data_IF_786220377139
#
_entry.id   IF_786220377139
#
_cell.length_a   1.000
_cell.length_b   1.000
_cell.length_c   1.000
_cell.angle_alpha   90.00
_cell.angle_beta   90.00
_cell.angle_gamma   90.00
#
_symmetry.space_group_name_H-M   'P 1'
#
loop_
_entity.id
_entity.type
_entity.pdbx_description
1 polymer ?
#
# COMPACT_ATOMS: atom_id res chain seq x y z
N UNK A 1 9.27 -2.25 -13.69
CA UNK A 1 8.53 -1.71 -11.96
C UNK A 1 8.26 -0.52 -11.82
N UNK A 2 8.43 0.59 -12.11
CA UNK A 2 8.46 1.68 -11.04
C UNK A 2 7.09 2.54 -11.65
N UNK A 3 7.24 2.22 -13.15
CA UNK A 3 5.69 2.80 -13.86
C UNK A 3 4.72 2.09 -13.45
N UNK A 4 4.50 0.65 -13.28
CA UNK A 4 3.30 -0.12 -12.74
C UNK A 4 3.23 0.16 -11.28
N UNK A 5 4.05 0.85 -10.73
CA UNK A 5 3.87 0.85 -9.38
C UNK A 5 3.58 2.59 -9.15
N UNK A 6 3.24 3.18 -9.89
CA UNK A 6 2.94 4.38 -9.73
C UNK A 6 2.14 4.67 -10.78
N UNK A 7 1.10 3.17 -12.00
CA UNK A 7 0.28 3.30 -12.13
C UNK A 7 -0.90 2.61 -11.22
N UNK A 8 -0.66 2.40 -9.88
CA UNK A 8 -1.45 2.11 -8.81
C UNK A 8 -1.93 3.07 -7.74
N UNK A 9 -1.48 4.36 -8.21
CA UNK A 9 -1.99 5.88 -7.74
C UNK A 9 -3.50 5.57 -8.03
N UNK A 10 -4.08 4.73 -8.84
CA UNK A 10 -5.37 4.52 -9.38
C UNK A 10 -6.42 4.07 -8.35
N UNK A 11 -5.41 3.57 -7.08
CA UNK A 11 -6.20 2.66 -6.30
C UNK A 11 -6.91 3.72 -4.76
N UNK A 12 -5.91 5.48 -4.66
CA UNK A 12 -5.77 6.09 -3.82
C UNK A 12 -7.23 5.96 -3.94
N UNK A 13 -8.09 6.89 -4.46
CA UNK A 13 -9.40 7.46 -4.36
C UNK A 13 -10.27 5.98 -4.13
N UNK A 14 -10.08 4.71 -4.39
CA UNK A 14 -10.83 3.68 -4.33
C UNK A 14 -10.56 3.30 -2.60
N UNK A 15 -9.54 3.28 -2.38
CA UNK A 15 -9.42 3.52 -0.85
C UNK A 15 -10.19 4.59 -0.45
N UNK A 16 -9.91 5.47 -0.34
CA UNK A 16 -10.96 6.78 0.25
C UNK A 16 -11.75 6.39 0.31
N UNK A 17 -13.20 6.02 -0.98
CA UNK A 17 -14.36 5.77 -1.09
C UNK A 17 -14.11 4.42 -0.14
N UNK A 18 -13.40 3.16 0.33
CA UNK A 18 -14.03 2.29 0.70
C UNK A 18 -13.85 2.59 2.73
N UNK A 19 -13.61 3.45 3.11
CA UNK A 19 -12.93 4.45 4.12
C UNK A 19 -14.25 4.95 4.35
N UNK A 20 -15.42 5.80 3.51
CA UNK A 20 -16.38 6.02 3.73
C UNK A 20 -17.05 5.52 3.55
N UNK A 21 -17.55 4.14 2.68
CA UNK A 21 -18.30 3.67 2.91
C UNK A 21 -18.64 2.83 4.22
N UNK A 22 -17.00 2.28 5.09
CA UNK A 22 -17.39 2.18 6.55
C UNK A 22 -17.67 3.44 7.52
N UNK A 23 -17.20 4.29 7.64
CA UNK A 23 -17.58 5.71 7.96
C UNK A 23 -19.45 5.93 8.16
N UNK A 24 -20.21 5.33 6.51
CA UNK A 24 -21.59 4.91 7.04
C UNK A 24 -22.37 3.83 7.49
N UNK A 25 -21.40 3.19 7.76
CA UNK A 25 -21.16 1.57 9.04
C UNK A 25 -20.93 1.89 10.51
N UNK A 26 -20.81 0.78 10.90
CA UNK A 26 -20.79 0.50 12.55
C UNK A 26 -19.57 0.41 12.36
N UNK A 27 -18.64 1.30 12.80
CA UNK A 27 -17.15 1.99 13.05
C UNK A 27 -17.20 2.74 14.42
N UNK A 28 -16.12 2.33 15.06
CA UNK A 28 -15.52 2.99 16.72
C UNK A 28 -15.98 4.74 16.64
N UNK A 29 -16.59 5.14 17.35
CA UNK A 29 -16.50 6.51 17.70
C UNK A 29 -15.29 7.04 17.57
N UNK A 30 -14.49 6.64 18.20
CA UNK A 30 -13.05 7.00 18.27
C UNK A 30 -12.23 7.34 16.88
N UNK A 31 -12.73 6.37 16.25
CA UNK A 31 -11.88 6.34 15.28
C UNK A 31 -12.26 7.33 14.19
N UNK A 32 -13.51 7.82 14.33
CA UNK A 32 -14.20 8.41 13.06
C UNK A 32 -13.52 9.92 12.47
N UNK A 33 -13.22 10.67 13.23
CA UNK A 33 -12.47 11.81 13.36
C UNK A 33 -11.18 11.39 12.48
N UNK A 34 -10.40 10.09 12.84
CA UNK A 34 -9.46 9.93 11.98
C UNK A 34 -9.53 9.23 10.97
N UNK A 35 -10.24 8.67 10.29
CA UNK A 35 -11.11 7.74 9.61
C UNK A 35 -11.06 8.87 8.90
N UNK A 36 -11.73 10.39 8.72
CA UNK A 36 -12.28 11.03 7.97
C UNK A 36 -11.00 11.80 7.87
N UNK A 37 -10.34 12.10 8.29
CA UNK A 37 -9.10 12.70 8.04
C UNK A 37 -8.25 12.12 6.61
N UNK A 38 -8.10 10.41 6.82
CA UNK A 38 -7.73 9.72 5.78
C UNK A 38 -8.32 9.89 4.73
N UNK A 39 -9.99 10.04 4.56
CA UNK A 39 -10.14 10.21 3.36
C UNK A 39 -9.89 11.51 2.41
N UNK A 40 -9.63 12.43 2.96
CA UNK A 40 -8.74 13.68 3.13
C UNK A 40 -7.49 13.45 2.10
N UNK A 41 -6.84 12.87 3.01
CA UNK A 41 -5.39 12.43 2.70
C UNK A 41 -5.13 11.47 1.19
N UNK A 42 -6.18 10.94 1.10
CA UNK A 42 -6.04 9.50 -0.01
C UNK A 42 -6.25 10.84 -1.33
N UNK A 43 -7.10 11.52 -1.30
CA UNK A 43 -7.74 12.78 -2.58
C UNK A 43 -5.83 13.63 -2.58
N UNK A 44 -5.06 13.77 -1.18
CA UNK A 44 -3.93 14.48 -1.65
C UNK A 44 -2.99 13.84 -2.37
N UNK A 45 -2.98 12.76 -1.87
CA UNK A 45 -2.11 11.01 -2.57
C UNK A 45 -2.01 11.10 -3.82
N UNK A 46 -3.55 10.93 -4.13
CA UNK A 46 -3.96 10.51 -6.16
C UNK A 46 -3.12 11.80 -6.41
N UNK A 47 -3.69 13.25 -5.95
CA UNK A 47 -2.57 14.34 -7.07
C UNK A 47 -1.17 14.70 -6.86
N UNK A 48 -0.47 13.95 -5.48
CA UNK A 48 0.56 14.09 -5.53
C UNK A 48 1.23 13.30 -6.31
N UNK A 49 0.70 11.93 -6.88
CA UNK A 49 1.14 10.62 -7.32
C UNK A 49 0.70 10.83 -8.67
N UNK A 50 -0.48 11.93 -9.03
CA UNK A 50 -0.74 12.37 -10.73
C UNK A 50 -0.09 13.05 -10.99
N UNK A 51 0.76 14.15 -10.36
CA UNK A 51 2.27 15.21 -11.09
C UNK A 51 3.40 14.46 -11.14
N UNK A 52 3.61 13.03 -9.83
CA UNK A 52 4.82 12.65 -10.59
C UNK A 52 4.31 11.95 -11.38
N UNK A 53 3.36 11.06 -11.98
CA UNK A 53 3.05 10.19 -13.54
C UNK A 53 3.32 11.16 -14.35
N UNK A 54 2.79 12.38 -14.10
CA UNK A 54 2.65 13.68 -15.65
C UNK A 54 4.29 13.62 -16.02
N UNK A 55 5.59 13.77 -14.79
CA UNK A 55 6.55 14.04 -14.71
C UNK A 55 7.86 12.82 -15.44
N UNK A 56 7.19 11.98 -15.15
CA UNK A 56 7.98 10.21 -15.42
C UNK A 56 7.13 9.91 -17.05
N UNK A 57 6.24 10.38 -16.93
CA UNK A 57 4.96 9.85 -18.17
C UNK A 57 4.68 8.44 -17.89
N UNK A 58 3.11 8.04 -18.32
CA UNK A 58 2.70 6.77 -18.32
C UNK A 58 3.15 6.01 -19.50
N UNK A 59 2.98 4.83 -18.60
CA UNK A 59 3.00 2.96 -19.65
C UNK A 59 1.33 3.00 -19.79
N UNK A 60 0.82 2.99 -20.90
CA UNK A 60 -0.80 3.10 -21.12
C UNK A 60 -0.71 1.26 -21.12
N UNK A 61 -0.21 0.89 -20.88
CA UNK A 61 -0.44 -0.68 -20.97
C UNK A 61 -0.72 -1.12 -19.12
N UNK A 62 0.37 -0.75 -18.16
CA UNK A 62 0.31 -0.71 -17.33
C UNK A 62 -0.68 0.43 -16.28
N UNK A 63 -0.69 1.27 -17.25
CA UNK A 63 -2.36 2.13 -17.02
C UNK A 63 -3.68 1.29 -17.11
N UNK A 64 -3.54 0.55 -18.04
CA UNK A 64 -4.86 -0.07 -18.36
C UNK A 64 -5.14 -1.39 -17.69
N UNK A 65 -3.56 -1.99 -17.17
CA UNK A 65 -4.12 -3.39 -16.14
C UNK A 65 -3.99 -2.81 -14.52
N UNK A 66 -3.45 -1.54 -14.35
CA UNK A 66 -4.03 -1.17 -13.03
C UNK A 66 -5.31 -0.96 -12.58
N UNK A 67 -6.21 0.07 -13.77
CA UNK A 67 -7.51 0.31 -13.59
C UNK A 67 -8.29 -1.04 -13.16
N UNK A 68 -7.96 -2.19 -14.42
CA UNK A 68 -7.99 -3.57 -14.30
C UNK A 68 -8.35 -3.92 -12.48
N UNK A 69 -7.09 -3.73 -11.98
CA UNK A 69 -6.76 -4.44 -10.45
C UNK A 69 -7.59 -3.91 -9.60
N UNK A 70 -7.90 -1.86 -10.14
CA UNK A 70 -8.75 -1.11 -9.33
C UNK A 70 -10.46 -1.69 -9.24
N UNK A 71 -10.65 -2.07 -10.58
CA UNK A 71 -11.85 -2.89 -10.71
C UNK A 71 -12.63 -4.33 -9.73
N UNK A 72 -11.06 -5.16 -9.81
CA UNK A 72 -11.31 -6.26 -8.75
C UNK A 72 -11.29 -5.81 -7.21
N UNK A 73 -10.67 -4.76 -6.65
CA UNK A 73 -10.48 -4.52 -5.52
C UNK A 73 -12.25 -4.24 -5.19
N UNK A 74 -12.54 -2.79 -6.21
CA UNK A 74 -13.75 -2.78 -5.80
C UNK A 74 -14.68 -3.05 -5.61
N UNK A 75 -14.92 -4.29 -6.71
CA UNK A 75 -16.04 -5.10 -6.43
C UNK A 75 -15.78 -6.61 -5.61
N UNK A 76 -14.88 -6.28 -4.80
CA UNK A 76 -14.19 -7.44 -3.82
C UNK A 76 -15.40 -7.54 -2.95
N UNK A 77 -15.92 -8.76 -2.51
CA UNK A 77 -16.93 -8.69 -1.10
C UNK A 77 -16.58 -8.82 0.10
N UNK A 78 -15.44 -8.52 0.17
CA UNK A 78 -14.79 -8.03 1.85
C UNK A 78 -15.24 -6.96 2.31
N UNK A 79 -15.43 -6.56 3.70
CA UNK A 79 -15.57 -5.25 3.61
C UNK A 79 -14.86 -4.15 3.40
N UNK A 80 -15.49 -3.60 3.53
CA UNK A 80 -14.63 -1.98 2.91
C UNK A 80 -13.47 -1.62 3.76
N UNK A 81 -13.99 -1.45 4.88
CA UNK A 81 -12.22 -0.93 5.78
C UNK A 81 -11.53 -2.07 5.98
N UNK A 82 -11.68 -3.60 5.49
CA UNK A 82 -10.49 -4.78 5.64
C UNK A 82 -10.01 -4.32 4.29
N UNK A 83 -10.59 -4.15 3.45
CA UNK A 83 -10.12 -3.54 2.09
C UNK A 83 -9.27 -2.79 1.91
N UNK A 84 -9.74 -1.28 2.33
CA UNK A 84 -8.88 -0.46 2.81
C UNK A 84 -7.23 -0.86 3.71
N UNK A 85 -7.54 -1.47 4.92
CA UNK A 85 -6.35 -2.08 5.67
C UNK A 85 -5.35 -2.48 5.18
N UNK A 86 -6.09 -3.60 4.12
CA UNK A 86 -5.23 -4.86 2.95
C UNK A 86 -4.49 -3.96 2.13
N UNK A 87 -4.84 -2.75 1.34
CA UNK A 87 -4.12 -2.02 0.22
C UNK A 87 -3.37 -1.37 0.75
N UNK A 88 -3.39 -0.75 1.97
CA UNK A 88 -2.40 0.14 2.30
C UNK A 88 -1.55 -0.70 3.08
N UNK A 89 -1.96 -1.25 4.25
CA UNK A 89 -0.89 -2.17 4.55
C UNK A 89 0.36 -3.01 3.47
N UNK A 90 -0.43 -3.70 2.81
CA UNK A 90 0.35 -4.87 2.06
C UNK A 90 0.56 -4.49 1.02
N UNK A 91 -0.04 -3.51 0.52
CA UNK A 91 0.62 -2.94 -0.79
C UNK A 91 1.29 -1.46 -0.85
N UNK A 92 0.65 -0.24 -0.29
CA UNK A 92 1.16 0.74 -0.51
C UNK A 92 2.47 0.67 0.72
N UNK A 93 2.47 0.22 2.06
CA UNK A 93 4.01 0.17 2.32
C UNK A 93 5.14 -0.81 2.16
N UNK A 94 4.41 -1.35 0.63
CA UNK A 94 5.77 -2.34 0.00
C UNK A 94 5.65 -1.38 -1.39
N UNK A 95 5.26 -0.59 -1.86
CA UNK A 95 5.35 0.47 -3.37
C UNK A 95 5.93 1.90 -2.73
N UNK A 96 5.67 2.30 -1.99
CA UNK A 96 6.08 3.59 -0.78
C UNK A 96 7.73 3.30 -1.03
N UNK A 97 7.91 1.95 0.04
CA UNK A 97 10.03 2.28 -0.36
C UNK A 97 10.45 1.62 -1.55
N UNK A 98 9.25 0.99 -1.91
CA UNK A 98 10.41 0.27 -3.59
C UNK A 98 10.76 1.86 -4.34
N UNK A 99 9.32 3.18 -4.85
CA UNK A 99 9.52 4.52 -5.08
C UNK A 99 10.38 5.41 -4.92
N UNK A 100 10.91 5.22 -2.76
CA UNK A 100 11.86 5.79 -2.21
C UNK A 100 13.28 4.87 -3.06
N UNK A 101 13.20 3.75 -3.28
CA UNK A 101 14.77 3.39 -3.68
C UNK A 101 14.80 3.69 -5.14
N UNK A 102 13.79 3.70 -5.91
CA UNK A 102 13.65 3.27 -7.74
C UNK A 102 13.77 4.91 -8.14
N UNK A 103 13.37 5.68 -7.40
CA UNK A 103 12.34 7.11 -8.18
C UNK A 103 13.85 8.26 -7.54
N UNK A 104 13.57 8.97 -8.24
CA UNK A 104 14.15 10.14 -8.38
C UNK A 104 13.84 11.35 -6.95
N UNK A 105 13.99 12.61 -7.03
CA UNK A 105 14.39 13.34 -5.45
C UNK A 105 12.84 13.83 -5.35
N UNK A 106 11.76 14.02 -6.55
CA UNK A 106 10.53 13.89 -6.58
C UNK A 106 10.05 13.21 -5.94
N UNK A 107 9.95 11.87 -6.57
CA UNK A 107 9.35 10.77 -6.42
C UNK A 107 9.77 10.03 -5.17
N UNK A 108 11.05 10.30 -4.35
CA UNK A 108 11.43 9.99 -2.97
C UNK A 108 10.71 10.88 -1.71
N UNK A 109 10.25 12.11 -2.12
CA UNK A 109 10.15 13.34 -1.42
C UNK A 109 8.69 12.61 -1.34
N UNK A 110 7.75 12.93 -2.43
CA UNK A 110 6.18 12.36 -3.00
C UNK A 110 5.95 11.12 -1.59
N UNK A 111 6.73 10.29 -1.97
CA UNK A 111 6.65 8.63 -1.21
C UNK A 111 7.10 8.55 0.10
N UNK A 112 8.04 9.69 0.49
CA UNK A 112 8.27 9.84 1.94
C UNK A 112 6.78 10.41 2.87
N UNK A 113 6.45 11.95 2.57
CA UNK A 113 5.06 12.41 2.72
C UNK A 113 4.13 11.51 2.81
N UNK A 114 3.72 10.69 1.97
CA UNK A 114 2.58 9.94 2.25
C UNK A 114 2.82 8.87 2.78
N UNK A 115 3.79 7.83 2.88
CA UNK A 115 4.56 7.14 4.50
C UNK A 115 4.10 7.74 5.44
N UNK A 116 4.13 8.93 5.83
CA UNK A 116 4.04 9.28 7.16
C UNK A 116 2.43 9.16 7.62
N UNK A 117 1.72 9.70 6.50
CA UNK A 117 -0.43 9.62 6.47
C UNK A 117 -0.15 8.03 6.49
N UNK A 118 0.20 6.93 5.60
CA UNK A 118 -0.12 5.61 5.74
C UNK A 118 -0.23 5.43 6.79
N UNK A 119 1.07 5.44 8.17
CA UNK A 119 1.18 4.96 9.47
C UNK A 119 0.24 5.18 9.96
N UNK A 120 -0.40 6.26 10.20
CA UNK A 120 -1.64 6.66 10.87
C UNK A 120 -3.17 6.19 10.55
N UNK A 121 -3.21 6.11 8.93
CA UNK A 121 -3.80 4.85 8.20
C UNK A 121 -4.18 3.80 8.36
N UNK A 122 -2.78 2.98 8.43
CA UNK A 122 -2.82 1.56 8.33
C UNK A 122 -2.89 1.21 10.27
N UNK A 123 -2.84 1.85 11.13
CA UNK A 123 -2.55 1.65 12.75
C UNK A 123 -4.29 1.35 13.01
N UNK A 124 -5.09 2.91 12.03
CA UNK A 124 -6.43 3.14 12.83
C UNK A 124 -6.84 2.19 11.73
N UNK A 125 -7.26 1.59 10.60
CA UNK A 125 -7.63 1.05 9.96
C UNK A 125 -7.68 -1.03 10.67
N UNK A 126 -6.20 -1.10 11.14
CA UNK A 126 -5.72 -2.34 11.31
C UNK A 126 -6.70 -2.75 13.12
N UNK A 127 -7.05 -1.37 13.80
CA UNK A 127 -7.83 -1.17 15.06
C UNK A 127 -8.93 -1.29 15.05
N UNK A 128 -9.95 -0.57 13.68
CA UNK A 128 -10.82 -0.67 13.49
C UNK A 128 -11.50 -2.39 13.16
N UNK A 129 -10.82 -3.02 12.28
CA UNK A 129 -10.81 -4.51 11.67
C UNK A 129 -10.91 -5.14 12.97
N UNK A 130 -9.73 -5.37 13.57
CA UNK A 130 -9.75 -5.73 15.26
C UNK A 130 -11.23 -5.72 15.98
N UNK A 131 -11.67 -4.43 15.83
CA UNK A 131 -12.64 -3.93 16.97
C UNK A 131 -14.09 -4.84 16.66
N UNK A 132 -14.03 -5.13 14.77
CA UNK A 132 -14.95 -5.28 14.55
C UNK A 132 -14.86 -6.97 14.08
N UNK A 133 -14.13 -7.58 14.48
CA UNK A 133 -13.49 -8.85 14.18
C UNK A 133 -13.57 -9.14 12.78
N UNK A 134 -12.82 -8.51 11.96
CA UNK A 134 -12.74 -8.93 10.82
C UNK A 134 -11.39 -9.42 10.38
N UNK A 135 -11.48 -10.68 9.49
CA UNK A 135 -10.05 -11.33 8.70
C UNK A 135 -10.39 -11.29 7.30
N UNK A 136 -9.01 -11.06 6.26
CA UNK A 136 -9.02 -10.95 5.31
C UNK A 136 -9.69 -12.58 4.97
N UNK A 137 -10.52 -12.59 3.48
CA UNK A 137 -10.87 -13.63 2.94
C UNK A 137 -9.56 -14.38 2.01
N UNK A 138 -9.58 -15.79 1.83
CA UNK A 138 -8.31 -16.33 0.89
C UNK A 138 -8.54 -15.58 -0.22
N UNK A 139 -10.06 -15.00 -0.44
CA UNK A 139 -9.56 -14.57 -1.86
C UNK A 139 -9.20 -13.06 -1.77
N UNK A 140 -9.48 -12.30 -0.84
CA UNK A 140 -8.61 -10.97 -0.74
C UNK A 140 -6.73 -10.81 -0.41
N UNK A 141 -6.82 -11.96 0.11
CA UNK A 141 -5.23 -12.37 -0.07
C UNK A 141 -4.56 -12.64 -1.16
N UNK A 142 -5.11 -13.25 -1.95
CA UNK A 142 -4.85 -13.73 -3.22
C UNK A 142 -5.20 -12.39 -4.10
N UNK A 143 -6.15 -11.55 -4.31
CA UNK A 143 -5.97 -10.33 -4.82
C UNK A 143 -4.77 -9.40 -4.54
N UNK A 144 -4.46 -9.82 -2.96
CA UNK A 144 -3.46 -8.52 -2.73
C UNK A 144 -2.04 -9.08 -3.45
N UNK A 145 -1.83 -10.28 -2.94
CA UNK A 145 -0.64 -11.38 -4.19
C UNK A 145 -0.40 -10.79 -5.40
N UNK A 146 -1.81 -11.14 -5.71
CA UNK A 146 -1.11 -10.55 -7.51
C UNK A 146 -1.49 -9.72 -7.79
N UNK A 147 -1.78 -8.63 -6.79
CA UNK A 147 -1.30 -7.34 -7.40
C UNK A 147 0.08 -6.82 -7.15
N UNK A 148 0.56 -7.14 -5.80
CA UNK A 148 1.75 -7.02 -5.50
C UNK A 148 2.99 -7.93 -6.97
N UNK A 149 2.29 -8.78 -7.08
CA UNK A 149 3.18 -9.76 -8.57
C UNK A 149 2.90 -8.80 -9.14
N UNK A 150 2.16 -8.22 -9.90
CA UNK A 150 1.85 -7.68 -11.07
C UNK A 150 2.95 -6.52 -11.07
N UNK A 151 2.78 -5.77 -9.91
CA UNK A 151 3.63 -4.68 -10.41
C UNK A 151 5.40 -4.89 -10.31
N UNK A 152 5.75 -6.30 -9.35
CA UNK A 152 6.96 -6.36 -9.18
C UNK A 152 7.36 -7.86 -10.55
N UNK A 153 6.70 -7.90 -11.61
CA UNK A 153 6.78 -8.69 -12.37
C UNK A 153 8.03 -8.58 -13.25
N UNK A 154 8.39 -7.16 -13.69
CA UNK A 154 9.56 -6.86 -14.36
C UNK A 154 11.11 -7.11 -13.65
N UNK A 155 11.00 -7.16 -12.46
CA UNK A 155 11.92 -7.54 -11.28
C UNK A 155 12.36 -9.13 -11.59
N UNK A 156 14.04 -9.80 -12.10
CA UNK A 156 14.06 -10.36 -11.86
C UNK A 156 14.65 -11.31 -10.35
N UNK A 157 15.49 -12.32 -10.55
CA UNK A 157 16.18 -12.95 -9.60
C UNK A 157 17.28 -11.88 -9.39
N UNK A 158 17.72 -11.38 -7.99
CA UNK A 158 19.08 -10.68 -8.13
C UNK A 158 19.79 -10.76 -6.59
N UNK A 159 20.91 -10.52 -7.05
CA UNK A 159 21.93 -10.85 -5.55
C UNK A 159 21.58 -9.29 -4.92
N UNK A 160 21.36 -8.55 -5.70
CA UNK A 160 20.72 -6.90 -4.46
C UNK A 160 19.17 -7.48 -4.54
N UNK A 161 19.42 -7.34 -3.00
CA UNK A 161 17.61 -7.25 -2.78
C UNK A 161 16.93 -6.40 -2.91
N UNK A 162 16.98 -5.28 -3.12
CA UNK A 162 16.07 -4.43 -3.61
C UNK A 162 16.06 -4.42 -5.47
N UNK A 163 16.32 -5.02 -5.51
CA UNK A 163 16.06 -5.49 -7.52
C UNK A 163 15.49 -6.96 -7.61
N UNK A 164 15.93 -7.96 -6.59
CA UNK A 164 15.25 -9.21 -6.22
C UNK A 164 13.18 -9.12 -5.95
N UNK A 165 13.04 -9.79 -7.04
CA UNK A 165 11.11 -9.80 -6.91
C UNK A 165 11.02 -10.66 -5.20
N UNK A 166 11.13 -11.22 -5.28
CA UNK A 166 11.42 -12.10 -4.20
C UNK A 166 11.07 -11.77 -2.90
N UNK A 167 12.22 -10.37 -2.65
CA UNK A 167 12.06 -9.41 -1.85
C UNK A 167 10.64 -8.87 -1.16
N UNK A 168 10.57 -7.70 -2.36
CA UNK A 168 9.17 -7.48 -2.18
C UNK A 168 7.71 -8.31 -2.12
N UNK A 169 7.50 -9.55 -2.96
CA UNK A 169 6.74 -10.32 -2.25
C UNK A 169 6.58 -10.90 -1.04
N UNK A 170 8.03 -11.37 -0.57
CA UNK A 170 7.83 -11.33 0.93
C UNK A 170 7.49 -10.43 1.68
N UNK A 171 8.23 -8.86 1.56
CA UNK A 171 7.71 -8.12 2.37
C UNK A 171 6.08 -7.88 2.31
N UNK A 172 5.88 -8.16 1.20
CA UNK A 172 4.12 -7.78 1.21
C UNK A 172 3.18 -9.22 2.15
N UNK A 173 4.17 -10.08 2.08
CA UNK A 173 3.35 -11.30 3.06
C UNK A 173 3.83 -10.88 4.47
N UNK A 174 5.20 -10.45 4.53
CA UNK A 174 5.26 -10.03 6.00
C UNK A 174 4.25 -9.14 6.63
N UNK A 175 4.02 -7.70 6.21
CA UNK A 175 3.27 -6.49 6.47
C UNK A 175 1.83 -7.60 6.52
N UNK A 176 1.34 -8.08 5.62
CA UNK A 176 -0.09 -8.98 5.43
C UNK A 176 0.09 -9.63 6.93
N UNK A 177 0.45 -10.75 6.97
CA UNK A 177 0.82 -11.63 8.58
C UNK A 177 1.37 -11.64 9.55
N UNK A 178 1.69 -10.42 9.64
CA UNK A 178 2.67 -9.38 11.23
C UNK A 178 2.18 -9.81 12.61
N UNK A 179 2.19 -10.35 13.47
CA UNK A 179 1.65 -10.96 14.50
C UNK A 179 0.84 -12.28 14.37
N UNK A 180 0.83 -12.36 13.02
CA UNK A 180 0.59 -14.24 12.50
C UNK A 180 1.75 -15.06 12.69
N UNK A 181 2.45 -14.92 13.31
CA UNK A 181 3.57 -15.42 13.78
C UNK A 181 4.05 -17.30 12.84
N UNK A 182 3.29 -18.34 12.63
CA UNK A 182 3.00 -19.13 12.20
C UNK A 182 3.54 -19.55 10.41
N UNK A 183 2.83 -17.94 9.75
CA UNK A 183 2.44 -18.19 8.63
C UNK A 183 3.88 -17.52 7.98
N UNK A 184 4.70 -16.84 8.46
CA UNK A 184 6.04 -16.41 8.11
C UNK A 184 6.61 -17.02 8.32
N UNK A 185 7.93 -17.44 7.38
CA UNK A 185 8.86 -18.18 8.06
C UNK A 185 10.14 -17.21 8.55
N UNK A 186 11.38 -17.44 9.23
CA UNK A 186 12.16 -16.75 9.94
C UNK A 186 12.85 -15.97 8.59
N UNK A 187 13.66 -16.25 7.56
CA UNK A 187 13.63 -15.46 6.38
C UNK A 187 12.90 -14.80 5.59
N UNK A 188 11.94 -14.76 5.78
CA UNK A 188 10.35 -13.91 5.31
C UNK A 188 10.63 -12.48 6.16
N UNK A 189 10.54 -12.83 7.34
CA UNK A 189 10.71 -12.15 8.42
C UNK A 189 11.64 -10.84 8.67
N UNK A 190 13.20 -11.77 8.72
CA UNK A 190 14.61 -11.20 8.11
C UNK A 190 14.46 -10.18 7.03
N UNK A 191 13.51 -10.25 5.88
CA UNK A 191 13.90 -9.54 4.81
C UNK A 191 13.27 -8.29 4.76
N UNK A 192 12.40 -7.72 5.89
CA UNK A 192 11.90 -6.49 5.88
C UNK A 192 12.72 -5.43 5.06
N UNK A 193 12.69 -4.21 4.46
CA UNK A 193 13.64 -3.46 4.17
C UNK A 193 14.08 -2.63 5.72
N UNK A 194 15.03 -2.10 5.97
CA UNK A 194 15.40 -1.00 7.08
C UNK A 194 14.87 0.10 7.03
N UNK A 195 14.01 0.91 5.98
CA UNK A 195 13.37 1.72 6.23
C UNK A 195 12.03 1.68 6.91
N UNK A 196 11.70 0.35 6.43
CA UNK A 196 10.45 0.01 7.80
C UNK A 196 10.52 0.13 8.91
N UNK A 197 11.91 -0.25 9.63
CA UNK A 197 12.19 -0.15 11.13
C UNK A 197 12.82 1.11 11.20
N UNK A 198 13.23 1.87 10.53
CA UNK A 198 13.59 3.18 10.77
C UNK A 198 12.87 4.25 10.00
N UNK A 199 11.68 3.86 9.70
CA UNK A 199 10.55 5.27 8.55
C UNK A 199 11.28 6.41 9.26
N UNK A 200 11.45 7.19 10.28
CA UNK A 200 11.52 8.33 10.85
C UNK A 200 13.15 9.08 9.79
N UNK A 201 14.23 8.02 10.12
CA UNK A 201 15.52 8.11 9.90
C UNK A 201 15.82 8.43 8.62
N UNK A 202 15.05 7.62 7.49
CA UNK A 202 15.58 8.01 5.89
C UNK A 202 14.31 8.70 5.66
N UNK A 203 13.27 9.09 5.98
CA UNK A 203 13.15 10.94 5.70
C UNK A 203 13.51 12.18 5.29
N UNK A 204 13.46 12.49 4.52
CA UNK A 204 13.48 13.72 3.90
C UNK A 204 13.85 15.02 4.58
N UNK A 205 14.53 15.56 5.24
CA UNK A 205 14.37 16.39 6.72
C UNK A 205 14.81 17.94 5.48
N UNK A 206 13.28 18.53 5.78
CA UNK A 206 13.07 19.74 5.09
C UNK A 206 13.95 20.63 5.88
N UNK A 207 14.99 21.46 5.26
CA UNK A 207 15.44 22.67 5.75
C UNK A 207 14.24 23.90 5.65
#
# INVERSE_FOLDING_TARGET
TLRRALALRHMELPVGDFIRDALASEVPFLAREILESNVQDEIKHDRALGYVADAWGVDPKAEREALALRDAWTEHPDHTILKAMVAERAIFFVLLPFMRFAGDAGMRTVSADISRDEQVHVATNSLVCRELGLEASPSLDKLRKATIAWVMQPLGKSSDKYLDKKFWLDSSDRLMYEGKAPQLSDTQRARMPAFFEHANQNLPQYA
#
